data_IF_939965648532
#
_entry.id   IF_939965648532
#
_cell.length_a   1.000
_cell.length_b   1.000
_cell.length_c   1.000
_cell.angle_alpha   90.00
_cell.angle_beta   90.00
_cell.angle_gamma   90.00
#
_symmetry.space_group_name_H-M   'P 1'
#
loop_
_entity.id
_entity.type
_entity.pdbx_description
1 polymer ?
#
# COMPACT_ATOMS: atom_id res chain seq x y z
N UNK A 1 14.33 2.75 -1.28
CA UNK A 1 14.92 1.52 -0.80
C UNK A 1 14.21 0.49 -1.73
N UNK A 2 14.98 -0.33 -2.26
CA UNK A 2 14.60 -1.05 -3.13
C UNK A 2 14.54 -2.85 -2.77
N UNK A 3 13.45 -3.44 -3.23
CA UNK A 3 12.61 -4.10 -3.04
C UNK A 3 13.16 -5.63 -4.03
N UNK A 4 13.83 -6.63 -4.06
CA UNK A 4 14.13 -7.66 -5.03
C UNK A 4 12.43 -8.58 -4.83
N UNK A 5 12.49 -9.14 -5.80
CA UNK A 5 11.58 -10.55 -5.98
C UNK A 5 12.09 -11.18 -7.51
N UNK A 6 11.30 -12.61 -7.28
CA UNK A 6 11.23 -13.26 -8.25
C UNK A 6 9.70 -13.53 -8.61
N UNK A 7 9.04 -13.61 -9.74
CA UNK A 7 7.90 -13.69 -10.43
C UNK A 7 8.19 -14.73 -11.86
N UNK A 8 7.68 -15.60 -11.39
CA UNK A 8 7.32 -16.75 -12.57
C UNK A 8 8.90 -17.15 -13.07
N UNK A 9 9.85 -17.36 -12.23
CA UNK A 9 11.49 -17.23 -12.54
C UNK A 9 12.24 -16.43 -13.05
N UNK A 10 11.71 -15.32 -13.07
CA UNK A 10 12.26 -14.07 -13.49
C UNK A 10 12.46 -12.95 -12.18
N UNK A 11 13.82 -12.65 -12.12
CA UNK A 11 14.04 -11.06 -11.72
C UNK A 11 13.13 -10.02 -11.47
N UNK A 12 12.41 -9.43 -11.04
CA UNK A 12 12.06 -8.25 -11.01
C UNK A 12 12.48 -7.40 -9.83
N UNK A 13 12.13 -5.98 -9.59
CA UNK A 13 12.08 -5.03 -8.35
C UNK A 13 11.42 -3.97 -8.34
N UNK A 14 11.24 -3.66 -6.64
CA UNK A 14 10.14 -2.91 -6.62
C UNK A 14 11.33 -1.29 -6.28
N UNK A 15 10.94 -0.33 -6.74
CA UNK A 15 11.69 0.74 -6.15
C UNK A 15 10.86 2.03 -5.71
N UNK A 16 11.20 1.48 -4.11
CA UNK A 16 10.28 2.82 -2.98
C UNK A 16 10.56 4.37 -3.27
N UNK A 17 10.50 5.28 -3.55
CA UNK A 17 10.56 6.63 -2.98
C UNK A 17 9.68 6.93 -2.23
N UNK A 18 10.55 7.53 -0.94
CA UNK A 18 9.98 7.97 0.46
C UNK A 18 10.42 9.22 0.67
N UNK A 19 9.71 11.10 0.70
CA UNK A 19 10.13 11.83 0.45
C UNK A 19 9.27 12.80 1.18
N UNK A 20 10.17 14.20 1.72
CA UNK A 20 9.36 15.01 2.51
C UNK A 20 8.53 15.66 1.36
N UNK A 21 7.09 16.27 1.08
CA UNK A 21 6.78 16.86 0.06
C UNK A 21 6.71 18.21 0.26
N UNK A 22 7.41 18.73 -0.22
CA UNK A 22 7.90 20.37 -0.29
C UNK A 22 7.33 21.12 -1.30
N UNK A 23 6.33 20.30 -2.18
CA UNK A 23 5.92 21.12 -3.26
C UNK A 23 4.55 20.20 -3.59
N UNK A 24 3.97 20.66 -2.82
CA UNK A 24 2.54 19.71 -2.98
C UNK A 24 1.73 20.17 -3.90
N UNK A 25 1.80 21.40 -4.87
CA UNK A 25 1.58 21.62 -6.30
C UNK A 25 1.70 20.77 -7.25
N UNK A 26 3.11 19.78 -7.32
CA UNK A 26 3.79 18.86 -8.12
C UNK A 26 2.81 17.84 -8.04
N UNK A 27 2.45 17.27 -7.32
CA UNK A 27 1.56 15.95 -6.47
C UNK A 27 0.11 15.82 -6.86
N UNK A 28 -0.71 17.58 -7.19
CA UNK A 28 -1.92 17.29 -7.22
C UNK A 28 -2.44 17.59 -5.46
N UNK A 29 -1.56 17.96 -4.48
CA UNK A 29 -1.98 18.36 -3.41
C UNK A 29 -2.14 19.36 -2.88
N UNK A 30 -2.85 19.97 -1.87
CA UNK A 30 -2.74 21.71 -0.98
C UNK A 30 -1.91 21.59 -0.21
N UNK A 31 -1.70 23.47 -0.46
CA UNK A 31 -0.51 23.78 0.25
C UNK A 31 -0.11 23.42 1.61
N UNK A 32 -0.93 23.31 2.53
CA UNK A 32 -1.31 22.91 3.61
C UNK A 32 -0.80 21.21 4.02
N UNK A 33 -0.57 20.44 2.84
CA UNK A 33 0.35 19.55 2.91
C UNK A 33 1.54 19.06 2.71
N UNK A 34 2.10 20.67 3.09
CA UNK A 34 3.84 20.20 2.78
C UNK A 34 4.17 19.36 3.81
N UNK A 35 5.30 19.49 4.24
CA UNK A 35 5.88 18.57 5.25
C UNK A 35 5.78 17.04 5.75
N UNK A 36 4.42 16.66 4.87
CA UNK A 36 3.70 15.31 4.76
C UNK A 36 4.41 14.43 4.03
N UNK A 37 4.69 13.31 4.27
CA UNK A 37 5.35 12.06 3.25
C UNK A 37 4.87 12.14 1.71
N UNK A 38 5.14 11.89 0.96
CA UNK A 38 5.12 11.49 -0.72
C UNK A 38 5.54 9.66 -0.43
N UNK A 39 4.63 9.02 -0.70
CA UNK A 39 5.17 7.18 -0.74
C UNK A 39 5.14 7.24 -2.62
N UNK A 40 6.32 6.54 -3.41
CA UNK A 40 5.99 5.99 -4.39
C UNK A 40 6.14 4.85 -4.56
N UNK A 41 6.06 3.77 -5.02
CA UNK A 41 6.67 2.80 -5.56
C UNK A 41 6.44 1.99 -6.93
N UNK A 42 7.42 2.05 -7.69
CA UNK A 42 7.51 1.79 -9.06
C UNK A 42 7.97 -0.04 -9.08
N UNK A 43 7.23 -0.61 -9.98
CA UNK A 43 7.64 -1.95 -10.23
C UNK A 43 8.59 -1.95 -11.58
N UNK A 44 9.85 -2.51 -11.82
CA UNK A 44 10.75 -2.99 -12.35
C UNK A 44 10.46 -4.83 -12.87
N UNK A 45 9.65 -4.66 -13.97
CA UNK A 45 9.60 -6.13 -14.49
C UNK A 45 9.63 -6.37 -15.89
N UNK A 46 10.40 -7.02 -16.34
CA UNK A 46 11.11 -7.39 -17.86
C UNK A 46 10.17 -7.54 -18.31
N UNK A 47 9.16 -8.94 -18.13
CA UNK A 47 7.59 -9.26 -18.86
C UNK A 47 6.63 -7.95 -18.86
N UNK A 48 5.52 -8.22 -20.22
CA UNK A 48 4.91 -7.30 -20.19
C UNK A 48 3.50 -8.25 -20.63
N UNK A 49 2.00 -7.11 -20.69
CA UNK A 49 0.84 -7.68 -20.92
C UNK A 49 0.14 -8.06 -19.45
N UNK A 50 -0.56 -9.74 -19.89
CA UNK A 50 -1.03 -9.87 -18.52
C UNK A 50 0.10 -10.41 -17.60
N UNK A 51 1.34 -10.62 -18.08
CA UNK A 51 2.23 -11.25 -17.63
C UNK A 51 3.29 -10.27 -16.34
N UNK A 52 2.85 -9.31 -16.64
CA UNK A 52 3.23 -7.93 -15.69
C UNK A 52 1.77 -7.24 -14.67
N UNK A 53 0.56 -8.17 -15.20
CA UNK A 53 -0.67 -8.15 -14.10
C UNK A 53 -0.26 -8.01 -12.63
N UNK A 54 0.07 -6.45 -11.84
CA UNK A 54 0.29 -6.63 -10.39
C UNK A 54 -0.42 -5.92 -9.54
N UNK A 55 -1.06 -5.63 -8.28
CA UNK A 55 -1.91 -4.61 -8.05
C UNK A 55 -1.03 -4.50 -6.63
N UNK A 56 -1.60 -3.34 -5.91
CA UNK A 56 -1.24 -2.75 -4.74
C UNK A 56 -2.42 -3.13 -3.78
N UNK A 57 -2.02 -3.26 -2.57
CA UNK A 57 -3.29 -3.49 -1.22
C UNK A 57 -2.08 -2.71 0.02
N UNK A 58 -3.48 -1.49 0.02
CA UNK A 58 -2.79 -0.86 1.41
C UNK A 58 -3.60 -0.53 2.10
N UNK A 59 -3.38 -0.94 3.51
CA UNK A 59 -4.05 -0.72 4.93
C UNK A 59 -3.29 0.30 5.51
N UNK A 60 -4.23 1.12 6.01
CA UNK A 60 -3.91 2.36 6.97
C UNK A 60 -4.21 2.27 8.76
N UNK A 61 -3.16 2.94 8.98
CA UNK A 61 -3.67 2.97 10.53
C UNK A 61 -3.41 4.15 10.69
N UNK A 62 -4.31 4.99 11.70
CA UNK A 62 -4.04 6.22 11.99
C UNK A 62 -5.28 7.01 12.92
N UNK A 63 -4.55 7.99 14.15
CA UNK A 63 -5.42 7.91 15.73
C UNK A 63 -6.73 8.42 15.07
N UNK A 64 -7.14 8.77 13.79
CA UNK A 64 -8.28 9.66 13.47
C UNK A 64 -9.11 8.57 12.56
N UNK A 65 -8.39 7.14 12.78
CA UNK A 65 -9.74 6.88 11.56
C UNK A 65 -10.72 6.13 12.94
N UNK A 66 -11.42 4.70 12.06
CA UNK A 66 -12.99 4.65 12.91
C UNK A 66 -12.34 3.97 14.29
N UNK A 67 -11.26 3.13 13.66
CA UNK A 67 -10.67 2.57 15.53
C UNK A 67 -10.15 3.33 16.44
N UNK A 68 -9.58 4.93 16.20
CA UNK A 68 -9.14 5.57 16.79
C UNK A 68 -7.35 5.21 17.04
N UNK A 69 -7.29 4.17 15.96
CA UNK A 69 -5.67 4.20 15.79
C UNK A 69 -5.48 2.38 16.43
N UNK A 70 -6.45 1.33 16.44
CA UNK A 70 -6.41 0.37 17.33
C UNK A 70 -6.06 -0.83 16.29
N UNK A 71 -6.94 -0.59 15.13
CA UNK A 71 -6.90 -1.10 13.73
C UNK A 71 -6.48 -0.91 12.62
N UNK A 72 -5.83 -1.51 11.33
CA UNK A 72 -5.97 -1.30 10.14
C UNK A 72 -6.80 -1.17 9.50
N UNK A 73 -7.29 0.21 8.28
CA UNK A 73 -8.35 -0.21 7.59
C UNK A 73 -8.36 0.30 5.99
N UNK A 74 -8.69 -0.59 5.22
CA UNK A 74 -8.47 -0.37 3.81
C UNK A 74 -8.18 0.39 3.30
N UNK A 75 -6.97 1.13 2.91
CA UNK A 75 -7.08 2.81 1.84
C UNK A 75 -7.20 2.49 0.50
N UNK A 76 -8.31 2.52 -0.38
CA UNK A 76 -8.69 2.82 -1.57
C UNK A 76 -8.98 4.36 -1.55
N UNK A 77 -8.16 4.75 -3.11
CA UNK A 77 -8.21 6.00 -3.70
C UNK A 77 -10.03 6.70 -2.73
N UNK A 78 -9.94 7.41 -2.36
CA UNK A 78 -11.20 7.97 -1.70
C UNK A 78 -12.36 8.55 -2.31
N UNK A 79 -11.85 8.87 -3.63
CA UNK A 79 -12.81 9.33 -4.59
C UNK A 79 -13.75 7.99 -5.67
N UNK A 80 -12.94 6.50 -5.18
CA UNK A 80 -13.79 5.72 -5.48
C UNK A 80 -14.64 4.63 -4.90
N UNK A 81 -15.09 5.69 -3.81
CA UNK A 81 -15.84 4.70 -2.98
C UNK A 81 -15.22 3.37 -2.41
N UNK A 82 -16.48 2.41 -2.34
CA UNK A 82 -16.53 1.17 -2.21
C UNK A 82 -16.27 0.35 -3.64
N UNK A 83 -14.78 -0.30 -3.34
CA UNK A 83 -14.25 -1.04 -4.40
C UNK A 83 -14.70 -2.42 -3.81
N UNK A 84 -15.20 -3.56 -5.29
CA UNK A 84 -15.67 -4.83 -5.31
C UNK A 84 -14.08 -5.18 -5.19
N UNK A 85 -13.08 -4.74 -5.42
CA UNK A 85 -11.54 -5.39 -5.14
C UNK A 85 -10.44 -5.03 -3.94
N UNK A 86 -9.56 -5.17 -4.03
CA UNK A 86 -8.76 -5.16 -2.56
C UNK A 86 -7.50 -3.96 -2.94
N UNK A 87 -7.31 -4.08 -4.13
CA UNK A 87 -6.15 -3.07 -4.97
C UNK A 87 -6.77 -1.76 -5.09
N UNK A 88 -5.78 -0.74 -4.09
CA UNK A 88 -5.54 0.65 -4.48
C UNK A 88 -5.31 1.02 -5.86
N UNK A 89 -4.21 0.18 -6.57
CA UNK A 89 -3.46 0.32 -7.93
C UNK A 89 -3.08 -0.89 -8.49
N UNK A 90 -4.35 -1.13 -9.54
CA UNK A 90 -3.97 -2.05 -10.25
C UNK A 90 -3.70 -2.20 -11.51
N UNK A 91 -2.83 -2.71 -12.18
CA UNK A 91 -2.73 -2.71 -14.00
C UNK A 91 -0.94 -3.49 -14.23
N UNK A 92 -0.63 -3.01 -15.29
CA UNK A 92 0.95 -3.61 -15.83
C UNK A 92 1.70 -2.45 -15.17
N UNK A 93 2.63 -3.50 -14.45
CA UNK A 93 3.94 -2.61 -13.70
C UNK A 93 3.28 -1.74 -12.52
N UNK A 94 2.13 -2.09 -12.01
CA UNK A 94 1.44 -0.65 -11.10
C UNK A 94 2.49 -0.11 -10.38
N UNK A 95 1.81 1.15 -10.05
CA UNK A 95 2.99 2.38 -9.30
C UNK A 95 1.93 2.38 -8.09
N UNK A 96 2.42 2.34 -7.23
CA UNK A 96 2.01 3.08 -6.06
C UNK A 96 2.27 4.19 -5.99
N UNK A 97 1.23 4.94 -5.42
CA UNK A 97 1.44 6.13 -5.30
C UNK A 97 0.52 6.69 -3.91
N UNK A 98 0.73 7.97 -2.70
CA UNK A 98 0.43 8.36 -1.65
C UNK A 98 1.09 9.37 -1.23
N UNK A 99 0.26 10.08 -0.72
CA UNK A 99 0.48 11.93 -0.14
C UNK A 99 -0.35 12.01 0.76
N UNK A 100 0.12 11.08 2.20
CA UNK A 100 -1.20 11.37 2.76
C UNK A 100 -1.28 12.47 3.89
N UNK A 101 -2.30 13.69 4.04
CA UNK A 101 -2.33 14.90 4.91
C UNK A 101 -3.31 15.09 6.21
N UNK A 102 -3.40 16.08 6.91
CA UNK A 102 -4.04 16.58 7.39
C UNK A 102 -4.28 17.64 7.06
N UNK A 103 -5.16 18.76 7.51
CA UNK A 103 -5.87 19.45 7.07
C UNK A 103 -7.07 19.99 8.30
N UNK A 104 -7.09 20.63 9.57
CA UNK A 104 -6.19 20.97 9.50
C UNK A 104 -4.64 20.19 10.24
N UNK A 105 -3.54 20.18 10.95
CA UNK A 105 -2.23 19.37 11.16
C UNK A 105 -2.94 19.43 12.54
N UNK A 106 -3.46 17.80 12.94
CA UNK A 106 -3.54 17.22 13.94
C UNK A 106 -2.42 16.12 14.62
N UNK A 107 -2.23 16.05 15.90
CA UNK A 107 -1.59 15.23 16.42
C UNK A 107 -1.77 13.89 16.14
N UNK A 108 -1.19 13.16 15.55
CA UNK A 108 -1.34 11.66 14.94
C UNK A 108 0.26 10.69 14.95
N UNK A 109 -0.43 9.48 14.52
CA UNK A 109 0.84 8.58 14.36
C UNK A 109 -0.19 7.91 13.22
N UNK A 110 0.63 8.00 12.14
CA UNK A 110 -0.19 7.28 10.81
C UNK A 110 0.79 5.92 10.60
N UNK A 111 0.31 4.94 9.72
CA UNK A 111 1.33 3.98 9.56
C UNK A 111 0.41 3.46 8.20
N UNK A 112 1.03 3.25 6.98
CA UNK A 112 0.51 1.84 5.87
C UNK A 112 1.61 0.91 5.86
N UNK A 113 0.92 -0.21 5.76
CA UNK A 113 1.25 -1.55 5.09
C UNK A 113 0.60 -1.72 3.70
N UNK A 114 1.61 -1.35 2.84
CA UNK A 114 1.68 -1.57 1.84
C UNK A 114 1.83 -3.02 1.04
N UNK A 115 1.41 -3.57 -0.06
CA UNK A 115 2.03 -5.41 -0.38
C UNK A 115 1.40 -5.12 -1.84
N UNK A 116 2.67 -5.59 -2.67
CA UNK A 116 2.61 -5.80 -3.99
C UNK A 116 1.91 -6.95 -3.88
N UNK A 117 0.98 -7.52 -4.63
CA UNK A 117 0.15 -8.88 -4.90
C UNK A 117 -0.12 -9.48 -6.13
N UNK A 118 0.04 -10.39 -6.73
CA UNK A 118 -0.42 -11.21 -8.13
C UNK A 118 -1.85 -11.55 -7.66
N UNK A 119 -3.19 -10.84 -8.92
CA UNK A 119 -4.21 -10.76 -8.85
C UNK A 119 -4.29 -12.40 -9.73
N UNK A 120 -5.09 -13.43 -8.86
CA UNK A 120 -5.20 -14.62 -9.44
C UNK A 120 -6.56 -15.36 -9.74
N UNK A 121 -7.22 -16.15 -10.34
CA UNK A 121 -8.60 -16.95 -10.63
C UNK A 121 -8.12 -17.84 -10.11
N UNK A 122 -8.75 -18.60 -9.06
CA UNK A 122 -8.77 -19.45 -8.40
C UNK A 122 -9.90 -20.67 -8.60
N UNK A 123 -10.76 -20.36 -9.70
CA UNK A 123 -12.33 -20.99 -10.17
C UNK A 123 -13.15 -20.98 -8.89
N UNK A 124 -13.35 -20.71 -7.88
CA UNK A 124 -13.61 -20.21 -7.43
C UNK A 124 -14.25 -18.99 -6.29
N UNK A 125 -13.20 -17.83 -6.80
CA UNK A 125 -13.22 -16.59 -6.18
C UNK A 125 -11.44 -15.98 -7.37
N UNK A 126 -11.27 -14.67 -6.77
CA UNK A 126 -10.08 -14.28 -6.89
C UNK A 126 -9.75 -14.48 -5.98
N UNK A 127 -8.00 -14.25 -6.03
CA UNK A 127 -6.96 -14.36 -4.97
C UNK A 127 -6.17 -13.19 -5.06
N UNK A 128 -6.11 -13.05 -3.76
CA UNK A 128 -4.82 -11.61 -3.94
C UNK A 128 -3.42 -12.45 -3.36
N UNK A 129 -2.48 -12.71 -4.22
CA UNK A 129 -1.37 -13.46 -3.70
C UNK A 129 0.02 -12.17 -3.64
N UNK A 130 -0.17 -12.27 -1.67
CA UNK A 130 1.15 -11.25 -1.41
C UNK A 130 2.45 -11.57 -1.82
N UNK A 131 3.42 -10.96 -2.50
CA UNK A 131 4.78 -11.16 -2.92
C UNK A 131 5.51 -10.56 -1.70
N UNK A 132 5.11 -9.53 -1.41
CA UNK A 132 6.49 -8.11 -0.51
C UNK A 132 5.51 -7.57 -0.03
N UNK A 133 5.91 -6.88 0.83
CA UNK A 133 5.75 -5.59 1.63
C UNK A 133 6.32 -4.85 2.27
N UNK A 134 6.06 -3.55 2.52
CA UNK A 134 6.40 -2.71 3.38
C UNK A 134 5.88 -1.93 4.29
N UNK A 135 6.44 -1.35 5.61
CA UNK A 135 5.62 0.01 6.63
C UNK A 135 6.04 1.10 6.11
N UNK A 136 5.32 1.90 6.22
CA UNK A 136 5.97 3.32 6.02
C UNK A 136 5.45 4.42 6.74
N UNK A 137 5.32 5.29 6.81
CA UNK A 137 4.29 6.57 7.34
C UNK A 137 5.24 7.66 7.97
N UNK A 138 4.23 8.44 9.30
CA UNK A 138 4.85 9.83 9.87
C UNK A 138 4.04 9.57 11.18
N UNK A 139 4.86 10.59 12.11
CA UNK A 139 3.87 11.46 13.17
C UNK A 139 4.07 12.58 13.50
N UNK A 140 2.84 13.00 13.14
CA UNK A 140 2.59 14.62 13.79
C UNK A 140 2.38 14.83 15.37
N UNK A 141 3.04 15.79 15.79
CA UNK A 141 3.23 16.19 16.98
C UNK A 141 3.54 17.86 17.16
N UNK A 142 2.62 18.37 17.78
CA UNK A 142 2.84 20.18 17.55
C UNK A 142 3.07 21.07 16.71
N UNK A 143 2.29 20.68 16.02
CA UNK A 143 2.52 21.06 14.74
C UNK A 143 3.44 20.97 13.07
N UNK A 144 4.84 19.81 13.79
CA UNK A 144 5.80 19.42 12.86
C UNK A 144 5.18 18.00 12.68
N UNK A 145 6.05 17.28 11.65
CA UNK A 145 5.80 15.81 10.71
C UNK A 145 7.55 15.23 10.88
N UNK A 146 7.58 14.38 11.88
CA UNK A 146 8.30 13.36 11.27
C UNK A 146 7.74 12.13 10.55
N UNK A 147 9.35 11.79 10.08
CA UNK A 147 9.06 10.75 8.63
C UNK A 147 9.44 9.43 9.22
N UNK A 148 8.34 8.78 9.33
CA UNK A 148 9.02 6.94 9.58
C UNK A 148 9.26 6.53 8.33
N UNK A 149 10.55 5.87 7.70
CA UNK A 149 10.84 5.77 6.79
C UNK A 149 10.17 4.38 6.13
N UNK A 150 10.07 4.03 5.07
CA UNK A 150 10.09 2.83 4.46
C UNK A 150 10.61 1.53 5.06
N UNK A 151 10.15 0.50 5.62
CA UNK A 151 10.72 -1.05 5.99
C UNK A 151 10.28 -2.16 5.74
N UNK A 152 10.65 -2.93 5.39
CA UNK A 152 10.25 -4.53 4.95
C UNK A 152 9.55 -5.19 5.83
N UNK A 153 8.32 -5.87 5.10
CA UNK A 153 7.95 -6.11 6.11
C UNK A 153 7.98 -7.93 6.13
N UNK A 154 7.06 -8.54 6.79
CA UNK A 154 7.52 -10.02 7.01
C UNK A 154 6.19 -10.30 6.74
N UNK A 155 6.04 -11.86 5.89
CA UNK A 155 4.66 -12.65 5.71
C UNK A 155 3.64 -12.66 6.99
N UNK A 156 3.98 -12.59 8.56
CA UNK A 156 3.40 -12.17 9.56
C UNK A 156 2.46 -10.98 9.30
N UNK A 157 2.53 -9.64 9.03
CA UNK A 157 2.13 -8.72 8.79
C UNK A 157 1.45 -8.45 7.90
N UNK A 158 1.07 -9.61 6.96
CA UNK A 158 0.66 -9.64 5.60
C UNK A 158 -1.03 -10.61 6.80
N UNK A 159 -0.45 -11.55 7.29
CA UNK A 159 -1.60 -12.52 8.06
C UNK A 159 -2.56 -11.71 9.04
N UNK A 160 -2.39 -10.65 9.81
CA UNK A 160 -2.51 -9.87 9.93
C UNK A 160 -3.79 -9.11 9.80
N UNK A 161 -3.72 -8.83 8.64
CA UNK A 161 -4.59 -8.32 7.68
C UNK A 161 -5.74 -9.04 7.33
N UNK A 162 -5.99 -10.21 6.97
CA UNK A 162 -6.58 -11.48 6.27
C UNK A 162 -8.07 -11.03 6.87
N UNK A 163 -8.35 -10.79 7.89
CA UNK A 163 -9.92 -11.16 8.46
C UNK A 163 -10.37 -9.48 8.03
N UNK A 164 -9.47 -8.18 8.30
CA UNK A 164 -10.16 -7.26 7.94
C UNK A 164 -10.26 -7.03 6.16
N UNK A 165 -9.36 -7.93 5.37
CA UNK A 165 -9.71 -8.13 4.30
C UNK A 165 -10.90 -8.73 3.95
N UNK A 166 -11.17 -9.75 4.64
CA UNK A 166 -12.05 -10.89 4.14
C UNK A 166 -13.25 -10.38 4.33
N UNK A 167 -13.17 -9.96 5.45
CA UNK A 167 -14.74 -8.90 5.66
C UNK A 167 -15.36 -7.86 4.75
N UNK A 168 -14.01 -6.72 4.32
CA UNK A 168 -14.32 -5.77 3.51
C UNK A 168 -14.37 -6.43 1.85
N UNK A 169 -14.09 -7.51 1.76
CA UNK A 169 -14.04 -8.12 0.25
C UNK A 169 -14.03 -9.82 0.20
N UNK A 170 -15.42 -9.99 0.72
CA UNK A 170 -16.18 -11.69 0.57
C UNK A 170 -16.06 -12.07 -0.44
N UNK A 171 -15.55 -11.86 -1.69
CA UNK A 171 -15.82 -12.23 -2.89
C UNK A 171 -14.59 -12.55 -3.34
N UNK A 172 -12.99 -12.02 -2.28
CA UNK A 172 -11.38 -12.51 -2.73
C UNK A 172 -10.94 -13.03 -1.77
N UNK A 173 -10.42 -14.47 -2.10
CA UNK A 173 -9.49 -14.59 -1.36
C UNK A 173 -7.99 -14.29 -0.67
N UNK A 174 -7.86 -14.81 0.26
CA UNK A 174 -6.31 -13.88 0.88
C UNK A 174 -5.74 -15.06 1.74
N UNK A 175 -4.95 -15.47 1.03
CA UNK A 175 -3.95 -16.97 1.91
C UNK A 175 -3.01 -16.41 3.02
N UNK A 176 -2.58 -16.95 3.68
CA UNK A 176 -1.51 -16.76 4.52
C UNK A 176 -0.27 -16.90 3.88
N UNK A 177 0.85 -16.15 4.35
CA UNK A 177 1.92 -15.99 4.04
C UNK A 177 2.53 -15.05 2.63
N UNK A 178 3.89 -14.90 2.19
CA UNK A 178 3.93 -14.18 0.85
C UNK A 178 3.80 -15.34 0.45
N UNK A 179 3.31 -15.44 -0.93
CA UNK A 179 3.18 -16.41 -2.20
C UNK A 179 4.28 -16.57 -2.66
N UNK A 180 4.68 -18.03 -3.09
CA UNK A 180 5.93 -18.65 -3.71
C UNK A 180 5.46 -18.32 -4.87
N UNK A 181 5.89 -17.70 -6.17
CA UNK A 181 5.17 -17.01 -7.39
C UNK A 181 6.08 -17.23 -8.40
N UNK A 182 7.58 -17.80 -7.91
CA UNK A 182 8.90 -18.38 -8.67
C UNK A 182 8.37 -19.23 -9.80
#
# INVERSE_FOLDING_TARGET
>A
MEIPFVLRGVDGRVVVSYERNVHPETVGCPPDTRDYPICTATVEYPFRGYDSLLGWIQLVRSTDNLSGGARFETDPLSFLGDLTHPFCWLGLNPTLFDAPSRSPRIDMAWTAHSFLCVPDDVGNGLEARPMLGFSWGFRAADGEIALDPPTMLTPAAWDEHIDTLGEKHPGWHFSRGFADVG
#
